data_IF_186565391845
#
_entry.id   IF_186565391845
#
_cell.length_a   1.000
_cell.length_b   1.000
_cell.length_c   1.000
_cell.angle_alpha   90.00
_cell.angle_beta   90.00
_cell.angle_gamma   90.00
#
_symmetry.space_group_name_H-M   'P 1'
#
loop_
_entity.id
_entity.type
_entity.pdbx_description
1 polymer ?
#
# COMPACT_ATOMS: atom_id res chain seq x y z
N UNK A 1 -13.93 28.09 -5.13
CA UNK A 1 -13.95 27.15 -4.41
C UNK A 1 -13.39 25.67 -5.04
N UNK A 2 -12.02 25.63 -5.12
CA UNK A 2 -11.22 24.49 -5.27
C UNK A 2 -9.89 24.03 -5.07
N UNK A 3 -9.76 23.18 -4.37
CA UNK A 3 -8.93 23.21 -3.43
C UNK A 3 -8.21 21.72 -4.76
N UNK A 4 -7.27 22.42 -5.11
CA UNK A 4 -6.14 21.76 -5.97
C UNK A 4 -5.57 20.44 -4.81
N UNK A 5 -5.93 19.31 -5.39
CA UNK A 5 -5.16 18.08 -4.52
C UNK A 5 -3.79 18.19 -5.32
N UNK A 6 -2.90 18.49 -4.52
CA UNK A 6 -1.59 18.43 -4.83
C UNK A 6 -1.23 17.33 -5.14
N UNK A 7 -0.63 16.83 -6.49
CA UNK A 7 -0.33 15.99 -6.79
C UNK A 7 0.75 15.19 -6.45
N UNK A 8 0.22 14.01 -5.24
CA UNK A 8 1.42 13.37 -4.57
C UNK A 8 2.78 13.25 -5.58
N UNK A 9 3.86 13.97 -5.20
CA UNK A 9 4.83 13.67 -5.57
C UNK A 9 5.67 12.65 -4.57
N UNK A 10 5.90 11.72 -4.75
CA UNK A 10 6.58 10.38 -3.87
C UNK A 10 5.64 9.45 -3.81
N UNK A 11 5.73 8.65 -3.09
CA UNK A 11 5.18 7.01 -2.49
C UNK A 11 3.68 7.20 -2.93
N UNK A 12 3.02 8.18 -2.32
CA UNK A 12 1.97 8.34 -2.29
C UNK A 12 0.94 8.42 -3.49
N UNK A 13 1.94 8.35 -4.84
CA UNK A 13 1.21 8.46 -6.10
C UNK A 13 1.18 7.35 -7.02
N UNK A 14 1.38 6.46 -6.10
CA UNK A 14 1.05 4.68 -6.33
C UNK A 14 -0.16 4.07 -6.02
N UNK A 15 -0.95 4.58 -4.80
CA UNK A 15 -2.07 4.60 -4.23
C UNK A 15 -3.48 4.79 -4.94
N UNK A 16 -3.69 5.77 -5.64
CA UNK A 16 -4.61 5.40 -6.34
C UNK A 16 -4.80 4.24 -7.52
N UNK A 17 -3.55 3.97 -7.56
CA UNK A 17 -3.34 2.61 -9.54
C UNK A 17 -3.79 1.64 -8.19
N UNK A 18 -2.68 1.59 -6.65
CA UNK A 18 -3.10 0.03 -6.29
C UNK A 18 -4.67 0.03 -6.08
N UNK A 19 -5.07 0.94 -5.34
CA UNK A 19 -6.65 0.67 -5.13
C UNK A 19 -7.70 0.86 -6.40
N UNK A 20 -7.13 0.95 -7.37
CA UNK A 20 -7.96 1.07 -9.00
C UNK A 20 -7.85 -0.33 -9.31
N UNK A 21 -6.35 -0.85 -9.42
CA UNK A 21 -6.23 -2.51 -9.51
C UNK A 21 -6.39 -3.18 -8.67
N UNK A 22 -6.53 -3.29 -7.42
CA UNK A 22 -6.85 -4.66 -6.58
C UNK A 22 -8.55 -4.26 -5.58
N UNK A 23 -8.74 -2.93 -6.07
CA UNK A 23 -10.03 -2.82 -5.20
C UNK A 23 -9.83 -2.45 -4.12
N UNK A 24 -9.01 -2.75 -3.15
CA UNK A 24 -8.95 -2.29 -1.72
C UNK A 24 -8.43 -1.32 -1.69
N UNK A 25 -8.78 -0.30 -0.21
CA UNK A 25 -8.47 1.12 0.21
C UNK A 25 -6.99 0.95 0.49
N UNK A 26 -5.98 2.09 0.38
CA UNK A 26 -4.81 1.98 1.07
C UNK A 26 -4.54 1.82 2.63
N UNK A 27 -6.12 1.99 3.32
CA UNK A 27 -5.73 1.86 4.51
C UNK A 27 -5.85 0.23 5.11
N UNK A 28 -6.23 -1.12 4.18
CA UNK A 28 -6.25 -1.92 4.28
C UNK A 28 -4.90 -2.67 4.32
N UNK A 29 -3.74 -2.31 2.82
CA UNK A 29 -2.55 -2.45 2.69
C UNK A 29 -1.64 -2.50 3.79
N UNK A 30 -1.60 -0.90 4.55
CA UNK A 30 -0.72 -0.64 5.45
C UNK A 30 -1.11 -1.21 6.95
N UNK A 31 -2.61 -1.84 6.71
CA UNK A 31 -3.10 -2.62 8.29
C UNK A 31 -2.33 -3.68 7.72
N UNK A 32 -2.19 -4.42 7.06
CA UNK A 32 -1.33 -6.08 6.72
C UNK A 32 0.15 -5.69 6.80
N UNK A 33 0.30 -4.43 6.06
CA UNK A 33 2.05 -4.65 6.59
C UNK A 33 2.41 -3.84 7.82
N UNK A 34 1.77 -3.50 8.48
CA UNK A 34 1.30 -3.20 9.93
C UNK A 34 1.63 -5.04 10.88
N UNK A 35 0.28 -5.51 10.54
CA UNK A 35 0.43 -6.69 11.08
C UNK A 35 1.91 -7.82 10.53
N UNK A 36 2.19 -7.48 9.31
CA UNK A 36 3.14 -8.47 9.12
C UNK A 36 4.70 -7.81 9.60
N UNK A 37 4.66 -6.35 9.91
CA UNK A 37 5.81 -6.32 10.90
C UNK A 37 5.76 -6.58 12.10
N UNK A 38 4.81 -6.52 12.45
CA UNK A 38 4.64 -6.96 13.90
C UNK A 38 4.64 -8.55 14.24
N UNK A 39 4.63 -9.14 13.03
CA UNK A 39 4.98 -10.84 12.93
C UNK A 39 6.55 -11.16 12.81
N UNK A 40 7.54 -9.94 12.81
CA UNK A 40 8.76 -10.06 12.48
C UNK A 40 9.28 -9.68 11.04
N UNK A 41 8.62 -9.12 10.53
CA UNK A 41 9.09 -8.88 8.63
C UNK A 41 8.97 -7.57 8.55
N UNK A 42 10.48 -7.04 8.80
CA UNK A 42 10.74 -5.44 9.04
C UNK A 42 11.22 -4.93 7.40
N UNK A 43 11.39 -5.83 6.85
CA UNK A 43 12.30 -5.55 5.23
C UNK A 43 11.05 -5.18 4.38
N UNK A 44 11.18 -3.95 3.41
CA UNK A 44 10.27 -3.54 2.67
C UNK A 44 9.75 -4.97 1.72
N UNK A 45 11.13 -5.17 0.90
CA UNK A 45 10.99 -6.64 -0.15
C UNK A 45 10.39 -7.46 0.23
N UNK A 46 10.40 -7.72 1.71
CA UNK A 46 9.92 -9.27 1.83
C UNK A 46 8.24 -8.66 2.12
N UNK A 47 7.86 -7.64 2.62
CA UNK A 47 6.67 -7.06 2.98
C UNK A 47 5.79 -7.63 1.61
N UNK A 48 6.85 -6.16 0.51
CA UNK A 48 5.93 -6.59 -0.53
C UNK A 48 5.75 -7.89 -1.25
N UNK A 49 6.83 -8.32 -0.99
CA UNK A 49 7.04 -10.37 -1.63
C UNK A 49 5.66 -11.23 -1.31
N UNK A 50 5.47 -11.07 0.38
CA UNK A 50 4.12 -11.33 1.08
C UNK A 50 2.92 -10.86 0.65
N UNK A 51 3.06 -9.62 0.32
CA UNK A 51 1.76 -9.12 -0.06
C UNK A 51 1.30 -9.45 -1.28
N UNK A 52 2.40 -9.68 -2.39
CA UNK A 52 2.51 -10.78 -3.70
C UNK A 52 2.02 -12.00 -3.38
N UNK A 53 2.96 -12.56 -2.77
CA UNK A 53 1.88 -13.85 -2.54
C UNK A 53 0.59 -14.36 -1.72
N UNK A 54 0.22 -13.30 -0.76
CA UNK A 54 -0.93 -13.92 -0.14
C UNK A 54 -1.87 -12.99 -0.96
N UNK A 55 -1.89 -11.97 -1.25
CA UNK A 55 -2.93 -10.66 -1.73
C UNK A 55 -3.01 -10.53 -3.12
N UNK A 56 -1.75 -11.32 -3.53
CA UNK A 56 -2.23 -11.11 -5.50
C UNK A 56 -1.53 -9.49 -5.91
N UNK A 57 -0.67 -8.98 -5.40
CA UNK A 57 -0.20 -8.03 -5.03
C UNK A 57 0.83 -7.80 -6.82
#
# INVERSE_FOLDING_TARGET
MTRQAAAPKGPASYFPSIQKTYGQPIEHWLGLVRQQHAAGTSRHGELVSWLKAEHGL
#
